data_IF_541701991172
#
_entry.id   IF_541701991172
#
_cell.length_a   1.000
_cell.length_b   1.000
_cell.length_c   1.000
_cell.angle_alpha   90.00
_cell.angle_beta   90.00
_cell.angle_gamma   90.00
#
_symmetry.space_group_name_H-M   'P 1'
#
loop_
_entity.id
_entity.type
_entity.pdbx_description
1 polymer ?
#
# COMPACT_ATOMS: atom_id res chain seq x y z
N UNK A 1 -9.91 -8.14 -2.86
CA UNK A 1 -9.64 -6.98 -2.42
C UNK A 1 -8.39 -6.86 -1.84
N UNK A 2 -7.40 -5.73 -1.85
CA UNK A 2 -6.87 -5.92 -1.18
C UNK A 2 -6.88 -4.70 -0.19
N UNK A 3 -6.48 -4.52 1.08
CA UNK A 3 -6.56 -3.36 2.13
C UNK A 3 -4.89 -2.32 2.02
N UNK A 4 -5.48 -1.41 1.48
CA UNK A 4 -4.51 -0.10 1.74
C UNK A 4 -3.65 -0.30 3.07
N UNK A 5 -2.26 -0.14 3.32
CA UNK A 5 -1.74 -0.29 4.68
C UNK A 5 -1.62 0.89 5.20
N UNK A 6 -1.55 2.11 4.47
CA UNK A 6 -1.57 3.74 5.07
C UNK A 6 -2.66 4.04 5.15
N UNK A 7 -4.26 3.73 5.01
CA UNK A 7 -5.39 4.35 5.04
C UNK A 7 -6.61 3.31 5.80
N UNK A 8 -5.82 1.88 5.71
CA UNK A 8 -7.11 1.06 5.65
C UNK A 8 -8.28 0.97 4.85
N UNK A 9 -8.12 1.59 3.43
CA UNK A 9 -9.15 1.66 2.73
C UNK A 9 -9.19 -0.27 2.08
N UNK A 10 -10.27 -0.96 1.45
CA UNK A 10 -9.95 -1.32 0.47
C UNK A 10 -9.53 -1.08 -0.85
N UNK A 11 -9.48 -1.83 -1.61
CA UNK A 11 -8.73 -1.41 -3.12
C UNK A 11 -8.59 -2.49 -3.83
N UNK A 12 -9.02 -2.69 -5.30
CA UNK A 12 -9.15 -3.88 -6.19
C UNK A 12 -8.15 -3.55 -6.69
N UNK A 13 -6.90 -5.45 -6.93
CA UNK A 13 -5.61 -5.19 -7.05
C UNK A 13 -5.33 -5.37 -8.39
N UNK A 14 -6.45 -5.35 -9.49
CA UNK A 14 -6.45 -5.00 -10.89
C UNK A 14 -6.57 -3.48 -11.23
N UNK A 15 -6.86 -2.69 -10.51
CA UNK A 15 -7.01 -1.45 -11.17
C UNK A 15 -6.15 -0.70 -10.10
N UNK A 16 -5.98 -0.92 -8.52
CA UNK A 16 -5.23 0.02 -7.83
C UNK A 16 -3.61 0.10 -8.18
N UNK A 17 -3.42 1.08 -7.60
CA UNK A 17 -1.51 0.96 -7.54
C UNK A 17 -0.89 0.18 -6.61
N UNK A 18 0.51 -0.67 -7.46
CA UNK A 18 1.34 -1.50 -6.73
C UNK A 18 2.83 -1.31 -6.36
N UNK A 19 2.84 -1.51 -5.06
CA UNK A 19 4.69 -1.46 -5.03
C UNK A 19 5.13 -2.52 -4.35
N UNK A 20 6.04 -3.19 -4.56
CA UNK A 20 7.32 -4.19 -4.26
C UNK A 20 7.42 -3.73 -3.13
N UNK A 21 7.31 -4.40 -1.56
CA UNK A 21 8.32 -4.15 -0.61
C UNK A 21 8.64 -5.39 0.04
N UNK A 22 9.85 -5.53 0.23
CA UNK A 22 10.42 -7.46 0.72
C UNK A 22 10.14 -8.15 0.33
N UNK A 23 9.60 -7.98 -1.47
CA UNK A 23 9.31 -9.21 -1.83
C UNK A 23 7.41 -9.55 -1.62
N UNK A 24 6.65 -8.55 -1.01
CA UNK A 24 5.54 -8.76 -0.80
C UNK A 24 4.89 -7.44 -1.82
N UNK A 25 4.06 -7.70 -2.22
CA UNK A 25 3.08 -6.67 -3.11
C UNK A 25 1.88 -6.11 -2.49
N UNK A 26 1.66 -4.56 -2.08
CA UNK A 26 1.28 -3.99 -1.24
C UNK A 26 0.42 -2.89 -2.29
N UNK A 27 -0.92 -2.76 -1.90
CA UNK A 27 -1.77 -2.28 -3.11
C UNK A 27 -2.61 -0.57 -1.91
N UNK A 28 -2.21 -0.17 -3.34
CA UNK A 28 -2.75 1.43 -2.99
C UNK A 28 -3.93 2.53 -3.66
N UNK A 29 -4.79 2.83 -2.16
CA UNK A 29 -5.72 3.86 -3.75
C UNK A 29 -5.57 4.88 -3.71
N UNK A 30 -4.42 5.61 -3.75
CA UNK A 30 -4.18 6.76 -4.23
C UNK A 30 -2.13 6.84 -4.19
N UNK A 31 -1.82 7.21 -5.59
CA UNK A 31 -0.22 8.11 -5.28
C UNK A 31 0.18 9.05 -4.11
N UNK A 32 -0.97 9.09 -2.94
CA UNK A 32 -0.24 9.71 -2.32
C UNK A 32 -0.04 9.07 -1.17
N UNK A 33 -0.77 7.45 -0.82
CA UNK A 33 -0.69 6.38 -0.27
C UNK A 33 0.54 5.61 -0.49
N UNK A 34 0.96 5.39 -1.58
CA UNK A 34 2.17 4.40 -1.94
C UNK A 34 3.20 5.22 -2.00
N UNK A 35 3.21 6.66 -1.71
CA UNK A 35 4.55 7.79 -1.58
C UNK A 35 4.59 7.63 -0.15
N UNK A 36 3.31 7.38 0.70
CA UNK A 36 3.48 7.88 2.15
C UNK A 36 4.56 6.09 2.94
N UNK A 37 4.02 5.12 1.84
CA UNK A 37 4.46 3.44 2.39
C UNK A 37 6.08 3.71 1.94
N UNK A 38 6.15 4.14 0.66
CA UNK A 38 7.43 4.15 0.00
C UNK A 38 8.29 5.31 1.00
N UNK A 39 8.10 6.02 1.66
CA UNK A 39 8.59 7.22 2.98
C UNK A 39 8.86 6.23 3.91
N UNK A 40 8.11 5.54 4.35
CA UNK A 40 7.97 4.75 6.10
C UNK A 40 7.65 3.36 5.98
N UNK A 41 8.06 2.49 5.00
CA UNK A 41 6.94 1.77 4.80
C UNK A 41 7.00 0.45 6.26
N UNK A 42 8.01 0.26 7.01
CA UNK A 42 8.49 -0.15 8.48
C UNK A 42 6.76 0.22 9.05
N UNK A 43 6.86 1.34 9.32
CA UNK A 43 5.71 2.14 10.40
C UNK A 43 4.31 1.75 9.80
N UNK A 44 3.97 1.69 8.93
CA UNK A 44 2.69 1.10 8.12
C UNK A 44 2.74 -0.70 8.31
N UNK A 45 3.80 -1.04 8.42
CA UNK A 45 4.01 -2.65 8.27
C UNK A 45 4.02 -3.39 10.09
N UNK A 46 4.14 -2.13 10.72
CA UNK A 46 4.09 -2.41 12.14
C UNK A 46 2.85 -2.98 13.01
N UNK A 47 1.85 -2.75 12.40
CA UNK A 47 0.62 -2.74 12.96
C UNK A 47 -0.18 -4.19 13.01
#
# INVERSE_FOLDING_TARGET
METDPVCDMRVDPKTSLQHVHQSRTYYFCAPACQRAFAKDPETYLKK
#
